data_IF_503846112640
#
_entry.id   IF_503846112640
#
_cell.length_a   1.000
_cell.length_b   1.000
_cell.length_c   1.000
_cell.angle_alpha   90.00
_cell.angle_beta   90.00
_cell.angle_gamma   90.00
#
_symmetry.space_group_name_H-M   'P 1'
#
loop_
_entity.id
_entity.type
_entity.pdbx_description
1 polymer ?
#
# COMPACT_ATOMS: atom_id res chain seq x y z
N UNK A 1 -15.11 -21.46 34.33
CA UNK A 1 -14.08 -21.16 34.35
C UNK A 1 -12.68 -21.45 34.49
N UNK A 2 -12.16 -21.00 33.81
CA UNK A 2 -10.44 -21.54 32.89
C UNK A 2 -9.94 -21.67 34.16
N UNK A 3 -9.51 -20.74 35.18
CA UNK A 3 -8.62 -19.84 36.32
C UNK A 3 -9.67 -20.80 37.08
N UNK A 4 -8.76 -21.01 38.43
CA UNK A 4 -9.14 -21.94 39.97
C UNK A 4 -8.68 -21.74 40.65
N UNK A 5 -8.78 -21.42 41.94
CA UNK A 5 -7.76 -21.55 43.14
C UNK A 5 -7.80 -22.54 43.73
N UNK A 6 -6.61 -23.27 43.56
CA UNK A 6 -6.36 -24.32 44.84
C UNK A 6 -6.34 -23.95 46.63
N UNK A 7 -6.58 -25.04 47.02
CA UNK A 7 -6.40 -24.98 48.52
C UNK A 7 -5.19 -24.74 48.93
N UNK A 8 -3.65 -24.75 48.24
CA UNK A 8 -2.69 -24.20 48.61
C UNK A 8 -2.07 -22.79 48.31
N UNK A 9 -3.57 -22.24 47.72
CA UNK A 9 -3.06 -20.36 47.37
C UNK A 9 -2.40 -20.58 46.21
N UNK A 10 -2.54 -21.42 45.00
CA UNK A 10 -2.06 -21.34 43.91
C UNK A 10 -3.01 -21.30 42.84
N UNK A 11 -2.99 -21.09 41.16
CA UNK A 11 -4.26 -20.42 40.60
C UNK A 11 -3.84 -21.79 39.51
N UNK A 12 -4.46 -22.29 39.00
CA UNK A 12 -4.39 -23.37 38.41
C UNK A 12 -5.50 -22.99 37.18
N UNK A 13 -4.66 -23.24 35.76
CA UNK A 13 -5.16 -22.74 34.39
C UNK A 13 -5.48 -24.07 33.74
N UNK A 14 -7.02 -24.76 33.04
CA UNK A 14 -7.21 -25.52 32.07
C UNK A 14 -7.91 -24.68 31.42
N UNK A 15 -7.19 -25.23 30.17
CA UNK A 15 -7.19 -24.85 28.62
C UNK A 15 -7.14 -25.64 27.63
N UNK A 16 -8.87 -25.93 26.84
CA UNK A 16 -9.08 -27.25 26.08
C UNK A 16 -8.24 -26.80 25.03
N UNK A 17 -7.73 -27.06 24.10
CA UNK A 17 -7.24 -27.05 22.80
C UNK A 17 -7.89 -27.68 21.59
N UNK A 18 -8.64 -26.91 20.61
CA UNK A 18 -9.60 -27.55 19.80
C UNK A 18 -8.71 -28.51 18.21
N UNK A 19 -8.97 -29.95 18.09
CA UNK A 19 -8.27 -30.87 17.73
C UNK A 19 -7.54 -29.95 15.84
N UNK A 20 -8.18 -28.70 15.49
CA UNK A 20 -7.73 -28.33 14.18
C UNK A 20 -6.83 -27.00 15.01
N UNK A 21 -6.23 -26.67 15.85
CA UNK A 21 -5.21 -25.61 16.61
C UNK A 21 -4.19 -26.81 16.43
N UNK A 22 -4.41 -28.10 16.96
CA UNK A 22 -3.15 -28.82 17.46
C UNK A 22 -2.74 -29.16 16.46
N UNK A 23 -2.39 -29.47 15.37
CA UNK A 23 -1.73 -29.37 13.95
C UNK A 23 -0.88 -28.56 13.89
N UNK A 24 -1.89 -27.12 13.61
CA UNK A 24 -0.80 -26.15 14.00
C UNK A 24 0.13 -25.94 14.77
N UNK A 25 -0.14 -25.74 16.31
CA UNK A 25 0.87 -25.64 17.63
C UNK A 25 1.74 -27.03 17.90
N UNK A 26 1.33 -27.85 17.14
CA UNK A 26 2.53 -29.00 17.23
C UNK A 26 1.96 -29.49 18.97
N UNK A 27 1.26 -29.38 19.47
CA UNK A 27 0.51 -29.87 20.83
C UNK A 27 -0.03 -30.80 20.54
N UNK A 28 0.22 -32.17 20.70
CA UNK A 28 -0.76 -33.18 20.94
C UNK A 28 -1.95 -33.36 22.27
N UNK A 29 -1.68 -32.60 22.84
CA UNK A 29 -2.55 -32.97 24.18
C UNK A 29 -3.34 -32.11 23.91
N UNK A 30 -4.79 -32.70 24.24
CA UNK A 30 -5.72 -31.97 24.26
C UNK A 30 -6.04 -30.95 25.33
N UNK A 31 -5.39 -30.94 26.37
CA UNK A 31 -6.07 -29.72 27.60
C UNK A 31 -4.39 -29.55 28.10
N UNK A 32 -4.04 -28.23 28.00
CA UNK A 32 -2.72 -27.76 28.97
C UNK A 32 -3.42 -27.58 30.36
N UNK A 33 -2.54 -27.44 31.06
CA UNK A 33 -2.92 -27.84 32.53
C UNK A 33 -1.68 -26.99 33.30
N UNK A 34 -1.98 -25.88 33.80
CA UNK A 34 -0.37 -25.23 34.13
C UNK A 34 -1.27 -24.57 36.02
N UNK A 35 -0.11 -24.09 36.62
CA UNK A 35 -0.32 -23.68 37.98
C UNK A 35 0.62 -22.24 38.29
N UNK A 36 -0.25 -21.35 38.40
CA UNK A 36 0.38 -20.04 39.38
C UNK A 36 0.93 -19.36 40.21
N UNK A 37 1.62 -18.82 40.97
CA UNK A 37 1.59 -18.51 42.54
C UNK A 37 0.49 -16.97 42.01
N UNK A 38 0.42 -16.47 41.20
CA UNK A 38 -0.32 -15.23 40.98
C UNK A 38 -1.64 -15.31 40.02
N UNK A 39 -2.80 -14.63 40.28
CA UNK A 39 -4.08 -14.37 39.47
C UNK A 39 -3.31 -13.49 38.32
N UNK A 40 -3.03 -12.83 38.19
CA UNK A 40 -2.31 -11.81 37.27
C UNK A 40 -1.53 -12.92 36.26
N UNK A 41 -0.59 -13.62 36.68
CA UNK A 41 0.18 -14.56 35.88
C UNK A 41 -0.80 -15.07 35.15
N UNK A 42 -1.57 -16.02 35.86
CA UNK A 42 -2.78 -16.89 35.38
C UNK A 42 -3.22 -16.66 33.97
N UNK A 43 -4.00 -15.46 33.93
CA UNK A 43 -4.63 -14.33 33.02
C UNK A 43 -3.99 -14.17 32.35
N UNK A 44 -2.63 -13.77 32.37
CA UNK A 44 -1.84 -13.31 31.28
C UNK A 44 -1.57 -14.74 30.29
N UNK A 45 -0.98 -15.66 31.06
CA UNK A 45 -0.98 -16.95 29.99
C UNK A 45 -1.90 -17.56 29.18
N UNK A 46 -3.35 -17.28 30.00
CA UNK A 46 -4.14 -17.65 29.60
C UNK A 46 -4.85 -16.79 27.99
N UNK A 47 -4.98 -15.57 28.07
CA UNK A 47 -4.71 -14.62 27.01
C UNK A 47 -3.86 -15.27 25.71
N UNK A 48 -2.32 -15.48 26.34
CA UNK A 48 -1.57 -15.31 25.43
C UNK A 48 -1.90 -17.36 24.75
N UNK A 49 -2.06 -18.15 25.38
CA UNK A 49 -3.13 -19.38 24.36
C UNK A 49 -4.00 -18.72 23.86
N UNK A 50 -4.86 -18.23 24.35
CA UNK A 50 -6.44 -18.19 23.74
C UNK A 50 -5.62 -17.28 21.97
N UNK A 51 -5.24 -16.13 21.85
CA UNK A 51 -4.43 -16.39 20.89
C UNK A 51 -3.86 -16.42 20.19
N UNK A 52 -3.01 -17.49 20.78
CA UNK A 52 -2.38 -18.71 19.95
C UNK A 52 -3.41 -19.72 19.14
N UNK A 53 -4.46 -19.95 20.17
CA UNK A 53 -5.21 -21.02 19.64
C UNK A 53 -6.19 -20.16 18.10
N UNK A 54 -6.86 -18.69 18.33
CA UNK A 54 -7.32 -18.22 17.39
C UNK A 54 -6.72 -17.97 16.18
N UNK A 55 -5.06 -17.55 16.36
CA UNK A 55 -4.71 -17.46 14.87
C UNK A 55 -4.17 -18.96 14.12
N UNK A 56 -4.02 -19.86 15.47
CA UNK A 56 -4.41 -21.08 14.57
C UNK A 56 -5.44 -21.73 13.86
N UNK A 57 -6.57 -21.35 14.30
CA UNK A 57 -7.72 -21.81 13.08
C UNK A 57 -8.44 -20.72 12.75
N UNK A 58 -8.01 -19.21 12.59
CA UNK A 58 -8.33 -18.58 11.69
C UNK A 58 -7.40 -18.28 10.59
N UNK A 59 -6.64 -18.86 9.93
CA UNK A 59 -5.55 -18.94 9.08
C UNK A 59 -4.72 -18.17 8.84
N UNK A 60 -5.11 -16.80 9.68
CA UNK A 60 -3.99 -15.28 9.43
C UNK A 60 -4.20 -14.46 10.29
N UNK A 61 -3.90 -14.86 11.78
CA UNK A 61 -3.76 -13.73 12.26
C UNK A 61 -2.47 -13.57 13.20
N UNK A 62 -1.50 -13.16 12.08
CA UNK A 62 -0.05 -12.94 12.52
C UNK A 62 0.21 -12.51 14.03
N UNK A 63 0.83 -13.34 14.93
CA UNK A 63 1.31 -12.94 16.31
C UNK A 63 1.95 -11.68 15.96
N UNK A 64 1.61 -10.29 16.48
CA UNK A 64 2.53 -9.61 16.84
C UNK A 64 3.81 -9.63 17.55
N UNK A 65 4.54 -10.16 17.25
CA UNK A 65 5.75 -10.03 17.84
C UNK A 65 7.14 -10.67 16.91
N UNK A 66 6.76 -10.44 15.26
CA UNK A 66 7.52 -10.50 14.35
C UNK A 66 7.35 -9.80 13.60
N UNK A 67 6.22 -8.57 13.32
CA UNK A 67 5.71 -7.81 12.39
C UNK A 67 6.50 -6.94 11.98
N UNK A 68 7.68 -6.44 11.88
CA UNK A 68 8.59 -5.21 11.54
C UNK A 68 9.81 -5.82 10.32
N UNK A 69 9.57 -7.39 10.25
CA UNK A 69 10.66 -8.19 8.93
C UNK A 69 9.68 -8.15 7.64
N UNK A 70 8.70 -8.22 7.73
CA UNK A 70 7.45 -8.40 6.68
C UNK A 70 8.00 -7.20 5.58
N UNK A 71 7.92 -7.82 4.37
CA UNK A 71 8.44 -7.23 3.09
C UNK A 71 7.39 -6.24 2.84
N UNK A 72 8.05 -5.33 2.26
CA UNK A 72 7.10 -4.27 1.34
C UNK A 72 6.54 -4.91 0.66
N UNK A 73 7.01 -5.97 -0.38
CA UNK A 73 5.94 -6.18 -1.53
C UNK A 73 4.78 -7.17 -0.99
N UNK A 74 5.00 -8.00 -0.20
CA UNK A 74 4.29 -8.74 0.45
C UNK A 74 3.35 -8.24 1.48
N UNK A 75 3.80 -7.01 2.29
CA UNK A 75 2.56 -5.79 2.85
C UNK A 75 1.65 -5.30 1.93
N UNK A 76 1.83 -4.87 0.74
CA UNK A 76 1.44 -4.41 -0.02
C UNK A 76 0.43 -5.07 -0.94
N UNK A 77 0.55 -6.41 -1.47
CA UNK A 77 -0.34 -7.27 -1.75
C UNK A 77 -0.94 -7.85 -0.96
N UNK A 78 -0.75 -8.38 0.22
CA UNK A 78 -1.36 -9.10 1.29
C UNK A 78 -2.41 -8.17 2.10
N UNK A 79 -1.97 -7.06 2.99
CA UNK A 79 -2.53 -6.25 3.64
C UNK A 79 -3.24 -4.96 2.64
N UNK A 80 -2.35 -3.96 2.62
CA UNK A 80 -2.41 -2.46 1.98
C UNK A 80 -3.65 -2.82 0.84
N UNK A 81 -3.07 -3.77 -0.26
CA UNK A 81 -4.25 -3.83 -1.47
C UNK A 81 -5.68 -3.84 -1.43
N UNK A 82 -5.97 -4.54 -0.61
CA UNK A 82 -7.48 -5.02 -0.12
C UNK A 82 -7.72 -3.87 0.69
N UNK A 83 -7.34 -3.15 1.43
CA UNK A 83 -7.93 -1.89 2.23
C UNK A 83 -7.62 -0.64 0.84
N UNK A 84 -7.09 -0.81 0.51
CA UNK A 84 -7.25 0.48 -0.69
C UNK A 84 -7.90 0.38 -1.77
N UNK A 85 -8.39 -0.94 -2.12
CA UNK A 85 -9.75 -1.18 -3.03
C UNK A 85 -11.05 -1.17 -2.24
N UNK A 86 -11.18 -1.68 -0.47
CA UNK A 86 -12.38 -0.94 0.28
C UNK A 86 -12.16 0.57 0.55
N UNK A 87 -11.35 1.61 -0.16
CA UNK A 87 -11.35 3.15 0.35
C UNK A 87 -10.65 3.45 1.79
N UNK A 88 -10.11 2.40 2.77
CA UNK A 88 -9.87 2.72 3.92
C UNK A 88 -8.21 3.33 4.15
N UNK A 89 -7.48 3.29 3.05
CA UNK A 89 -6.31 4.21 3.04
C UNK A 89 -6.44 5.16 1.99
N UNK A 90 -7.35 6.30 1.81
CA UNK A 90 -7.33 6.90 1.43
C UNK A 90 -8.20 7.84 2.10
N UNK A 91 -7.96 9.01 1.93
CA UNK A 91 -8.93 10.15 2.85
C UNK A 91 -10.31 10.76 2.38
N UNK A 92 -10.23 10.26 1.20
CA UNK A 92 -11.66 10.40 0.29
C UNK A 92 -13.30 9.36 0.52
N UNK A 93 -14.11 10.10 0.78
CA UNK A 93 -14.96 9.35 1.23
C UNK A 93 -15.78 8.56 0.59
N UNK A 94 -15.28 8.15 -0.91
CA UNK A 94 -15.68 7.54 -1.73
C UNK A 94 -14.77 6.42 -2.13
N UNK A 95 -15.06 5.29 -2.24
CA UNK A 95 -14.22 4.00 -2.98
C UNK A 95 -13.00 4.51 -4.20
N UNK A 96 -11.75 4.08 -4.52
CA UNK A 96 -11.05 4.06 -5.79
C UNK A 96 -12.21 3.61 -7.13
N UNK A 97 -12.06 4.32 -8.13
CA UNK A 97 -12.98 3.47 -9.31
C UNK A 97 -12.03 2.70 -9.56
N UNK A 98 -12.32 1.67 -10.88
CA UNK A 98 -12.10 0.50 -11.48
C UNK A 98 -10.43 1.03 -12.10
N UNK A 99 -10.70 1.97 -12.88
CA UNK A 99 -9.56 2.63 -13.80
C UNK A 99 -8.90 3.35 -12.33
N UNK A 100 -9.06 3.74 -11.28
CA UNK A 100 -7.99 4.42 -10.73
C UNK A 100 -7.10 2.90 -9.82
N UNK A 101 -7.78 1.77 -9.82
CA UNK A 101 -7.56 1.02 -9.12
C UNK A 101 -6.39 -0.11 -10.07
N UNK A 102 -6.65 -0.07 -11.45
CA UNK A 102 -5.71 0.09 -12.64
C UNK A 102 -4.22 0.76 -12.79
N UNK A 103 -4.65 1.85 -12.82
CA UNK A 103 -3.74 2.94 -12.46
C UNK A 103 -2.73 2.90 -11.33
N UNK A 104 -3.32 2.63 -9.95
CA UNK A 104 -2.60 2.34 -8.90
C UNK A 104 -1.85 1.22 -9.24
N UNK A 105 -2.35 0.25 -9.25
CA UNK A 105 -1.53 -1.46 -9.94
C UNK A 105 -0.25 -0.97 -10.67
N UNK A 106 -0.68 -0.39 -11.84
CA UNK A 106 0.48 -0.37 -12.60
C UNK A 106 1.74 0.71 -12.03
N UNK A 107 1.38 1.51 -11.58
CA UNK A 107 2.45 2.38 -10.63
C UNK A 107 3.02 1.59 -9.69
N UNK A 108 2.36 0.64 -8.60
CA UNK A 108 3.06 -0.20 -8.21
C UNK A 108 4.20 -1.25 -8.77
N UNK A 109 3.31 -1.98 -10.17
CA UNK A 109 4.50 -2.70 -10.14
C UNK A 109 5.64 -1.89 -11.02
N UNK A 110 5.23 -1.10 -11.60
CA UNK A 110 6.38 -0.55 -12.96
C UNK A 110 7.27 0.41 -11.87
N UNK A 111 6.90 1.09 -10.44
CA UNK A 111 7.93 1.77 -9.89
C UNK A 111 7.97 1.40 -8.68
N UNK A 112 6.92 1.25 -7.86
CA UNK A 112 7.26 1.24 -6.06
C UNK A 112 7.99 -0.24 -5.83
N UNK A 113 7.30 -1.40 -6.56
CA UNK A 113 7.88 -2.55 -6.10
C UNK A 113 9.43 -3.17 -6.74
N UNK A 114 9.59 -2.38 -7.62
CA UNK A 114 11.10 -2.79 -8.14
C UNK A 114 12.14 -2.08 -7.03
N UNK A 115 11.69 -0.74 -6.94
CA UNK A 115 12.52 0.20 -6.10
C UNK A 115 12.52 0.06 -4.68
N UNK A 116 11.13 -0.66 -4.12
CA UNK A 116 11.09 -0.63 -2.36
C UNK A 116 11.10 -2.31 -1.99
N UNK A 117 10.05 -3.31 -2.72
CA UNK A 117 9.43 -4.31 -2.93
C UNK A 117 10.43 -5.33 -2.21
N UNK A 118 12.01 -5.07 -2.01
CA UNK A 118 12.86 -6.00 -1.52
C UNK A 118 12.78 -5.78 -0.31
N UNK A 119 12.88 -4.78 0.57
CA UNK A 119 12.92 -4.62 1.80
C UNK A 119 12.12 -4.40 2.47
N UNK A 120 12.26 -4.45 4.00
CA UNK A 120 11.49 -5.25 5.19
C UNK A 120 10.69 -3.14 5.45
N UNK A 121 9.70 -3.37 5.83
CA UNK A 121 8.93 -1.78 6.28
C UNK A 121 9.39 -1.62 7.11
N UNK A 122 10.10 -2.47 8.30
CA UNK A 122 11.19 -1.79 9.99
C UNK A 122 12.37 -1.15 9.02
N UNK A 123 13.24 -1.67 8.17
CA UNK A 123 14.37 -1.56 7.75
C UNK A 123 14.47 0.26 7.06
N UNK A 124 12.76 0.09 6.13
CA UNK A 124 13.11 1.22 5.39
C UNK A 124 12.19 2.17 6.50
N UNK A 125 11.82 2.02 7.29
CA UNK A 125 11.39 2.85 8.21
C UNK A 125 12.36 3.74 9.28
N UNK A 126 13.57 2.83 9.90
CA UNK A 126 14.55 3.32 10.34
C UNK A 126 15.39 3.81 9.61
N UNK A 127 16.11 3.25 8.41
CA UNK A 127 16.61 4.17 7.50
C UNK A 127 16.50 5.11 6.45
N UNK A 128 16.24 5.96 7.01
CA UNK A 128 15.74 7.22 6.77
C UNK A 128 16.22 7.65 5.06
N UNK A 129 17.81 7.37 5.34
CA UNK A 129 19.02 8.25 3.95
C UNK A 129 18.81 7.24 2.87
N UNK A 130 18.61 6.21 3.05
CA UNK A 130 18.19 4.51 2.32
C UNK A 130 17.22 5.12 1.51
N UNK A 131 15.54 5.46 2.00
CA UNK A 131 14.46 5.73 1.17
C UNK A 131 14.57 6.97 1.09
N UNK A 132 15.56 8.46 1.42
CA UNK A 132 15.76 9.64 0.72
C UNK A 132 16.46 9.19 -0.89
N UNK A 133 17.47 8.32 -0.37
CA UNK A 133 18.08 8.33 -1.68
C UNK A 133 17.32 7.53 -3.18
N UNK A 134 16.34 6.51 -2.59
CA UNK A 134 16.00 5.60 -3.43
C UNK A 134 15.00 6.26 -4.29
N UNK A 135 13.96 7.41 -3.69
CA UNK A 135 13.10 8.24 -3.78
C UNK A 135 13.63 9.13 -4.58
N UNK A 136 14.74 9.97 -4.38
CA UNK A 136 15.61 11.18 -4.85
C UNK A 136 15.62 10.81 -6.44
N UNK A 137 16.42 9.75 -6.52
CA UNK A 137 16.89 9.32 -8.04
C UNK A 137 15.41 8.34 -8.62
N UNK A 138 14.49 8.05 -8.32
CA UNK A 138 13.34 8.03 -8.78
C UNK A 138 12.39 9.22 -9.18
N UNK A 139 12.61 10.42 -8.17
CA UNK A 139 12.45 11.64 -8.56
C UNK A 139 12.96 12.13 -10.08
N UNK A 140 13.98 11.58 -10.33
CA UNK A 140 14.93 12.77 -11.17
C UNK A 140 14.46 11.73 -12.44
N UNK A 141 14.11 10.43 -12.50
CA UNK A 141 13.84 9.56 -13.39
C UNK A 141 12.31 9.83 -13.91
N UNK A 142 11.40 10.31 -13.19
CA UNK A 142 9.53 10.02 -13.62
C UNK A 142 9.10 11.28 -12.88
N UNK A 143 8.55 12.01 -14.17
CA UNK A 143 7.99 12.98 -13.81
C UNK A 143 6.30 13.49 -12.58
N UNK A 144 5.75 12.04 -12.99
CA UNK A 144 4.78 11.73 -12.25
C UNK A 144 4.95 11.31 -10.34
N UNK A 145 5.85 11.73 -10.07
CA UNK A 145 7.04 11.24 -8.46
C UNK A 145 5.74 11.71 -7.92
N UNK A 146 5.19 12.48 -8.02
CA UNK A 146 3.88 13.07 -6.52
C UNK A 146 3.17 11.83 -6.28
N UNK A 147 2.85 11.00 -7.47
CA UNK A 147 1.93 10.07 -7.02
C UNK A 147 2.61 8.41 -5.99
N UNK A 148 4.00 8.29 -6.60
CA UNK A 148 4.57 7.42 -6.17
C UNK A 148 5.10 7.71 -4.57
N UNK A 149 5.22 9.23 -4.17
CA UNK A 149 5.45 9.44 -3.27
C UNK A 149 4.13 9.56 -2.02
N UNK A 150 3.04 9.61 -2.88
CA UNK A 150 1.48 9.61 -2.20
C UNK A 150 1.57 8.49 -1.30
N UNK A 151 1.63 7.11 -2.53
CA UNK A 151 1.37 5.56 -2.62
C UNK A 151 2.41 5.30 -1.26
N UNK A 152 3.94 5.78 -1.43
CA UNK A 152 4.45 4.78 -0.17
C UNK A 152 4.08 5.56 0.70
N UNK A 153 3.81 6.68 0.98
CA UNK A 153 3.47 7.15 2.58
C UNK A 153 2.07 6.67 2.95
N UNK A 154 1.38 6.39 2.44
CA UNK A 154 -0.13 5.29 2.89
C UNK A 154 0.98 4.46 2.76
N UNK A 155 1.33 3.29 2.66
CA UNK A 155 1.68 1.89 2.72
C UNK A 155 2.44 2.72 4.49
N UNK A 156 2.97 3.30 4.50
CA UNK A 156 3.91 3.50 5.93
C UNK A 156 2.62 3.98 7.34
N UNK A 157 1.91 5.18 6.66
CA UNK A 157 0.63 5.36 7.56
C UNK A 157 -0.37 4.23 7.64
N UNK A 158 -0.71 3.33 7.05
CA UNK A 158 -1.28 1.98 6.99
C UNK A 158 -0.41 0.82 7.85
N UNK A 159 0.59 0.69 8.07
CA UNK A 159 1.68 0.11 8.47
C UNK A 159 2.06 0.42 10.18
N UNK A 160 1.86 2.02 10.33
CA UNK A 160 1.60 2.48 11.45
C UNK A 160 -0.02 2.14 12.37
N UNK A 161 -0.52 2.58 11.28
CA UNK A 161 -2.29 2.13 11.79
C UNK A 161 -2.65 0.59 12.16
N UNK A 162 -1.60 -0.23 11.78
CA UNK A 162 -2.09 -1.73 12.07
C UNK A 162 -1.15 -2.31 13.19
N UNK A 163 -0.07 -1.27 13.83
CA UNK A 163 1.10 -1.38 14.19
C UNK A 163 1.78 -2.48 13.59
N UNK A 164 2.14 -2.60 12.63
CA UNK A 164 3.79 -2.87 12.31
C UNK A 164 4.54 -2.18 12.46
N UNK A 165 4.64 -1.04 12.76
CA UNK A 165 5.47 -0.16 12.74
C UNK A 165 4.94 1.04 14.01
N UNK A 166 6.08 1.16 14.94
CA UNK A 166 5.03 1.93 16.29
C UNK A 166 4.95 3.62 15.69
N UNK A 167 5.66 4.08 14.40
CA UNK A 167 5.76 5.43 14.30
C UNK A 167 6.01 5.50 12.23
N UNK A 168 5.10 5.98 11.73
CA UNK A 168 5.88 6.61 10.45
C UNK A 168 6.78 7.20 10.54
N UNK A 169 8.36 7.34 10.91
CA UNK A 169 9.54 7.89 10.78
C UNK A 169 10.12 8.40 9.83
N UNK A 170 9.51 7.71 8.58
CA UNK A 170 10.36 8.50 7.31
C UNK A 170 8.84 9.34 6.54
N UNK A 171 7.67 9.61 7.46
CA UNK A 171 6.75 10.94 6.26
C UNK A 171 7.01 12.20 6.02
N UNK A 172 8.09 12.19 7.33
CA UNK A 172 8.81 14.11 6.91
C UNK A 172 9.57 13.77 5.80
N UNK A 173 10.76 13.07 5.82
CA UNK A 173 11.56 12.63 4.51
C UNK A 173 11.10 12.67 3.26
N UNK A 174 9.83 11.76 3.15
CA UNK A 174 9.60 11.47 1.53
C UNK A 174 8.94 12.65 1.33
N UNK A 175 8.38 13.42 2.09
CA UNK A 175 7.62 14.58 1.65
C UNK A 175 8.30 15.75 1.45
N UNK A 176 9.71 15.66 2.11
CA UNK A 176 10.64 16.83 1.57
C UNK A 176 11.13 16.37 0.01
N UNK A 177 10.50 15.60 -0.40
CA UNK A 177 11.65 15.24 -1.88
C UNK A 177 11.07 15.87 -2.84
N UNK A 178 11.11 16.80 -3.81
CA UNK A 178 10.94 17.72 -4.94
C UNK A 178 10.76 16.50 -6.37
N UNK A 179 9.87 16.77 -7.20
CA UNK A 179 9.55 16.43 -8.04
C UNK A 179 10.47 16.83 -9.29
N UNK A 180 12.16 16.72 -9.28
CA UNK A 180 12.59 17.39 -10.27
C UNK A 180 12.89 16.77 -11.29
N UNK A 181 12.37 15.63 -11.98
CA UNK A 181 12.36 15.58 -13.40
C UNK A 181 10.89 15.96 -13.72
N UNK A 182 9.41 16.45 -13.51
CA UNK A 182 8.75 17.42 -13.62
C UNK A 182 8.76 18.96 -13.64
N UNK A 183 9.62 19.24 -12.86
CA UNK A 183 10.34 20.46 -12.40
C UNK A 183 11.19 21.13 -14.01
N UNK A 184 11.80 19.85 -14.07
CA UNK A 184 12.84 20.46 -15.15
C UNK A 184 12.37 20.12 -16.75
N UNK A 185 11.25 19.42 -16.76
CA UNK A 185 10.55 19.27 -18.17
C UNK A 185 9.27 20.60 -18.11
N UNK A 186 9.31 21.00 -17.33
CA UNK A 186 8.32 22.62 -16.72
C UNK A 186 9.42 23.51 -17.26
N UNK A 187 10.64 23.59 -16.78
CA UNK A 187 11.51 24.74 -17.06
C UNK A 187 12.15 24.81 -18.54
N UNK A 188 12.19 23.64 -19.30
CA UNK A 188 12.58 23.18 -20.24
C UNK A 188 11.58 23.87 -21.35
N UNK A 189 10.18 23.62 -21.27
CA UNK A 189 9.04 24.31 -21.95
C UNK A 189 9.41 25.52 -22.29
N UNK A 190 9.76 25.88 -23.81
CA UNK A 190 9.79 27.35 -24.24
C UNK A 190 8.06 27.71 -24.74
N UNK A 191 8.13 29.03 -23.93
CA UNK A 191 6.52 29.22 -24.17
C UNK A 191 5.66 29.36 -25.71
N UNK A 192 6.54 29.35 -26.60
CA UNK A 192 6.20 28.86 -28.02
C UNK A 192 5.44 27.34 -28.33
N UNK A 193 6.00 26.62 -27.43
CA UNK A 193 5.77 24.74 -27.73
C UNK A 193 4.43 25.12 -26.68
N UNK A 194 3.58 25.79 -26.08
CA UNK A 194 2.15 25.78 -25.14
C UNK A 194 0.94 25.85 -25.86
N UNK A 195 1.35 26.66 -27.34
CA UNK A 195 0.04 27.18 -28.08
C UNK A 195 0.34 26.88 -29.48
N UNK A 196 -0.72 26.50 -29.87
CA UNK A 196 -0.67 26.62 -31.56
C UNK A 196 -0.17 27.21 -32.11
N UNK A 197 1.11 27.59 -32.69
CA UNK A 197 0.50 29.12 -33.77
C UNK A 197 -0.76 28.84 -34.55
N UNK A 198 -0.46 30.22 -35.46
CA UNK A 198 -1.38 30.27 -36.21
C UNK A 198 -1.53 29.88 -37.43
N UNK A 199 -0.76 29.17 -37.91
CA UNK A 199 -0.22 27.95 -39.20
C UNK A 199 -0.43 26.41 -38.65
N UNK A 200 -0.35 25.97 -37.33
CA UNK A 200 -0.82 24.66 -37.48
C UNK A 200 -2.00 24.36 -37.20
N UNK A 201 -3.27 25.24 -36.80
CA UNK A 201 -4.83 24.71 -36.76
C UNK A 201 -4.86 24.69 -38.33
N UNK A 202 -4.29 25.89 -39.21
CA UNK A 202 -4.17 25.74 -40.83
C UNK A 202 -4.01 24.34 -41.46
N UNK A 203 -2.91 23.93 -40.67
CA UNK A 203 -2.41 22.90 -41.66
C UNK A 203 -3.35 21.63 -41.23
N UNK A 204 -3.53 21.62 -39.95
CA UNK A 204 -4.85 20.42 -39.13
C UNK A 204 -6.01 20.39 -40.47
N UNK A 205 -6.46 21.57 -40.58
CA UNK A 205 -7.59 21.76 -41.15
C UNK A 205 -7.55 21.53 -42.70
N UNK A 206 -6.14 21.63 -43.26
CA UNK A 206 -5.77 21.06 -44.64
C UNK A 206 -5.80 19.76 -44.65
N UNK A 207 -5.10 19.41 -43.48
CA UNK A 207 -5.30 17.32 -43.71
C UNK A 207 -6.56 16.98 -43.94
N UNK A 208 -7.27 17.60 -42.46
CA UNK A 208 -8.57 17.66 -42.73
C UNK A 208 -9.63 17.32 -44.13
N UNK A 209 -9.05 18.16 -44.65
CA UNK A 209 -9.86 18.26 -46.01
C UNK A 209 -8.98 17.06 -47.33
N UNK A 210 -7.69 17.08 -47.06
CA UNK A 210 -7.05 16.03 -47.64
C UNK A 210 -7.83 14.86 -47.58
N UNK A 211 -7.98 14.56 -46.12
CA UNK A 211 -8.18 13.03 -45.35
C UNK A 211 -9.58 13.11 -46.09
N UNK A 212 -10.45 14.13 -45.80
CA UNK A 212 -11.80 13.82 -46.52
C UNK A 212 -12.20 13.57 -48.13
N UNK A 213 -11.22 14.17 -49.02
CA UNK A 213 -11.27 13.94 -50.70
C UNK A 213 -10.60 12.64 -50.98
N UNK A 214 -9.99 12.06 -49.85
CA UNK A 214 -8.91 10.76 -49.59
C UNK A 214 -9.79 9.45 -49.59
N UNK A 215 -11.05 9.98 -48.88
CA UNK A 215 -12.38 8.85 -48.42
C UNK A 215 -11.41 8.40 -47.07
N UNK A 216 -10.70 8.87 -46.47
CA UNK A 216 -10.06 8.34 -45.20
C UNK A 216 -11.08 8.64 -43.72
N UNK A 217 -12.01 10.14 -44.12
CA UNK A 217 -12.87 9.81 -42.94
C UNK A 217 -14.04 10.43 -43.81
N UNK A 218 -15.04 10.28 -43.13
CA UNK A 218 -16.50 10.88 -43.60
C UNK A 218 -16.62 12.19 -43.49
N UNK A 219 -17.72 12.38 -44.24
CA UNK A 219 -17.89 14.26 -44.14
C UNK A 219 -18.48 14.37 -42.91
N UNK A 220 -18.91 13.46 -41.95
CA UNK A 220 -19.77 13.86 -40.67
C UNK A 220 -18.51 14.42 -39.53
N UNK A 221 -17.50 13.38 -40.20
CA UNK A 221 -16.49 13.84 -39.01
C UNK A 221 -15.61 15.20 -39.46
N UNK A 222 -15.49 15.12 -40.60
CA UNK A 222 -14.88 16.33 -40.45
C UNK A 222 -15.76 17.70 -40.81
N UNK A 223 -17.10 17.93 -40.63
CA UNK A 223 -18.30 18.79 -39.83
C UNK A 223 -18.17 18.69 -38.98
N UNK A 224 -18.21 17.49 -37.86
CA UNK A 224 -17.84 17.87 -36.68
C UNK A 224 -16.71 18.39 -36.39
N UNK A 225 -15.18 18.45 -36.95
CA UNK A 225 -13.94 18.85 -36.60
C UNK A 225 -14.09 20.47 -37.31
N UNK A 226 -14.75 20.55 -38.00
CA UNK A 226 -14.93 22.43 -38.69
C UNK A 226 -15.45 22.74 -37.46
N UNK A 227 -16.70 22.50 -36.96
CA UNK A 227 -17.48 23.28 -36.08
C UNK A 227 -17.23 23.31 -34.58
N UNK A 228 -16.04 22.35 -34.34
CA UNK A 228 -15.90 22.29 -32.74
C UNK A 228 -14.57 23.63 -32.95
N UNK A 229 -13.90 23.85 -34.19
CA UNK A 229 -12.60 24.83 -34.50
C UNK A 229 -13.08 26.35 -35.00
N UNK A 230 -14.30 26.16 -35.29
CA UNK A 230 -14.59 27.51 -35.67
C UNK A 230 -15.36 28.70 -34.79
#
# INVERSE_FOLDING_TARGET
MTITKTKNGTYRLRVYIPEEAKKSLGIDKKLIEKRFKLRSTAKKYELELQNKIDNALNGSFQNIHDTGDILFSEFYKNIWWNSYKSGQTTPTNKPPSKVTIDNTEIVFRLHILPLLGNYSINFLNQNKQVVLNLLTKKAEEYANFKVIRSYVNSIFDWAEELEYIEANRVSKTIRRIKATKKIMLQESKEDSDLFLSQKEPLEWFKAFEEDLLNNKILFKDYVLFYTTFS
#
